data_IF_715164246571
#
_entry.id   IF_715164246571
#
_cell.length_a   1.000
_cell.length_b   1.000
_cell.length_c   1.000
_cell.angle_alpha   90.00
_cell.angle_beta   90.00
_cell.angle_gamma   90.00
#
_symmetry.space_group_name_H-M   'P 1'
#
loop_
_entity.id
_entity.type
_entity.pdbx_description
1 polymer ?
#
# COMPACT_ATOMS: atom_id res chain seq x y z
N UNK A 1 -8.33 -26.61 14.38
CA UNK A 1 -7.28 -26.28 13.22
C UNK A 1 -8.01 -24.69 13.01
N UNK A 2 -7.08 -23.55 13.25
CA UNK A 2 -7.37 -22.41 12.66
C UNK A 2 -7.79 -22.41 10.74
N UNK A 3 -8.65 -22.45 10.33
CA UNK A 3 -8.51 -22.44 8.70
C UNK A 3 -7.70 -20.88 8.60
N UNK A 4 -6.34 -22.00 7.68
CA UNK A 4 -5.45 -21.20 6.76
C UNK A 4 -5.89 -20.05 5.93
N UNK A 5 -5.61 -19.07 6.47
CA UNK A 5 -6.14 -17.66 5.81
C UNK A 5 -6.16 -17.48 4.42
N UNK A 6 -6.89 -17.81 3.84
CA UNK A 6 -6.65 -17.72 2.08
C UNK A 6 -6.63 -16.38 1.82
N UNK A 7 -5.29 -15.84 1.82
CA UNK A 7 -4.65 -14.60 1.47
C UNK A 7 -5.16 -14.50 -0.52
N UNK A 8 -5.82 -13.42 -0.36
CA UNK A 8 -6.05 -12.79 -1.81
C UNK A 8 -5.40 -11.88 -1.82
N UNK A 9 -4.88 -11.82 -3.69
CA UNK A 9 -4.56 -10.15 -4.00
C UNK A 9 -5.57 -8.90 -3.58
N UNK A 10 -5.66 -8.20 -3.08
CA UNK A 10 -5.90 -6.96 -2.83
C UNK A 10 -6.76 -6.49 -3.81
N UNK A 11 -8.12 -6.26 -4.29
CA UNK A 11 -8.35 -5.50 -5.36
C UNK A 11 -8.96 -4.25 -4.96
N UNK A 12 -8.40 -3.22 -5.81
CA UNK A 12 -9.04 -1.60 -6.03
C UNK A 12 -10.41 -1.57 -6.63
N UNK A 13 -11.36 -0.89 -6.50
CA UNK A 13 -12.25 -0.44 -7.12
C UNK A 13 -12.14 0.68 -8.25
N UNK A 14 -12.33 1.09 -9.35
CA UNK A 14 -12.24 1.97 -10.08
C UNK A 14 -12.48 3.30 -9.13
N UNK A 15 -11.19 3.94 -9.85
CA UNK A 15 -10.79 5.22 -9.56
C UNK A 15 -10.03 5.34 -7.90
N UNK A 16 -9.87 3.99 -7.34
CA UNK A 16 -9.32 3.54 -5.81
C UNK A 16 -7.70 3.54 -6.15
N UNK A 17 -6.72 3.90 -4.81
CA UNK A 17 -5.52 3.24 -4.73
C UNK A 17 -5.81 2.61 -3.34
N UNK A 18 -5.41 1.77 -3.08
CA UNK A 18 -5.25 0.52 -1.90
C UNK A 18 -3.81 -0.11 -1.30
N UNK A 19 -3.49 0.47 -0.09
CA UNK A 19 -2.26 -0.78 0.17
C UNK A 19 -2.99 -1.73 1.53
N UNK A 20 -2.75 -3.24 1.10
CA UNK A 20 -3.27 -3.84 2.24
C UNK A 20 -2.38 -5.21 2.00
N UNK A 21 -2.23 -5.65 3.10
CA UNK A 21 -1.91 -6.74 3.70
C UNK A 21 -2.49 -8.52 2.65
N UNK A 22 -1.37 -8.89 1.79
CA UNK A 22 -2.06 -9.80 0.61
C UNK A 22 -1.44 -10.59 0.55
N UNK A 23 -1.40 -11.85 -1.05
CA UNK A 23 -0.71 -12.26 -1.79
C UNK A 23 -0.78 -12.52 -3.02
N UNK A 24 0.30 -11.78 -3.37
CA UNK A 24 0.62 -12.20 -5.66
C UNK A 24 0.45 -13.19 -5.72
N UNK A 25 0.00 -13.91 -7.00
CA UNK A 25 0.27 -14.99 -7.91
C UNK A 25 1.57 -15.75 -7.50
N UNK A 26 1.91 -16.90 -7.01
CA UNK A 26 2.62 -17.56 -7.17
C UNK A 26 4.01 -16.45 -6.31
N UNK A 27 3.77 -16.10 -5.56
CA UNK A 27 4.14 -15.06 -4.49
C UNK A 27 3.93 -14.60 -2.90
N UNK A 28 4.98 -14.86 -2.07
CA UNK A 28 4.47 -14.89 -0.75
C UNK A 28 3.88 -13.63 -0.16
N UNK A 29 3.02 -13.71 0.96
CA UNK A 29 2.34 -12.67 1.44
C UNK A 29 3.04 -11.44 2.16
N UNK A 30 2.44 -10.25 1.43
CA UNK A 30 3.26 -9.18 2.07
C UNK A 30 2.33 -7.74 1.79
N UNK A 31 2.66 -6.98 1.98
CA UNK A 31 1.73 -5.59 1.41
C UNK A 31 1.78 -5.00 0.15
N UNK A 32 0.26 -5.07 -0.37
CA UNK A 32 0.34 -5.25 -2.08
C UNK A 32 -0.32 -3.87 -2.30
N UNK A 33 0.30 -3.24 -3.00
CA UNK A 33 -0.03 -1.86 -3.12
C UNK A 33 -0.98 -2.22 -5.14
N UNK A 34 -2.60 -2.08 -4.93
CA UNK A 34 -3.50 -2.06 -5.77
C UNK A 34 -3.72 -0.51 -6.32
N UNK A 35 -4.07 -0.28 -7.47
CA UNK A 35 -4.80 0.47 -8.38
C UNK A 35 -5.58 0.30 -9.02
N UNK A 36 -7.44 0.80 -8.77
CA UNK A 36 -7.98 0.29 -9.74
C UNK A 36 -8.30 1.05 -10.80
N UNK A 37 -8.66 0.59 -12.49
CA UNK A 37 -9.35 1.26 -13.59
C UNK A 37 -9.50 2.94 -13.18
N UNK A 38 -8.96 3.81 -13.77
CA UNK A 38 -8.65 5.24 -13.51
C UNK A 38 -7.60 5.48 -12.96
N UNK A 39 -6.71 4.51 -12.23
CA UNK A 39 -5.52 5.04 -11.38
C UNK A 39 -4.34 5.04 -12.29
N UNK A 40 -3.84 5.75 -12.03
CA UNK A 40 -2.27 6.01 -12.95
C UNK A 40 -1.43 4.94 -11.89
N UNK A 41 -0.75 4.19 -12.96
CA UNK A 41 0.44 3.56 -12.27
C UNK A 41 1.85 3.92 -11.47
N UNK A 42 1.58 5.45 -11.95
CA UNK A 42 2.59 6.29 -11.13
C UNK A 42 2.05 6.68 -9.29
N UNK A 43 1.03 6.89 -9.76
CA UNK A 43 0.01 7.15 -7.93
C UNK A 43 0.24 5.74 -6.94
N UNK A 44 0.39 4.45 -7.65
CA UNK A 44 0.87 3.03 -7.38
C UNK A 44 2.31 2.93 -6.84
N UNK A 45 3.36 3.82 -7.83
CA UNK A 45 4.08 3.81 -7.41
C UNK A 45 5.06 4.50 -6.26
N UNK A 46 4.36 5.84 -6.64
CA UNK A 46 4.45 6.61 -5.35
C UNK A 46 3.99 6.39 -4.10
N UNK A 47 2.66 5.57 -3.49
CA UNK A 47 2.49 4.38 -2.84
C UNK A 47 3.62 3.67 -2.28
N UNK A 48 4.12 3.03 -3.29
CA UNK A 48 5.20 1.43 -2.91
C UNK A 48 6.27 2.58 -2.31
N UNK A 49 7.02 3.77 -3.21
CA UNK A 49 7.80 4.92 -2.25
C UNK A 49 7.65 5.31 -1.05
N UNK A 50 6.96 6.01 -0.91
CA UNK A 50 6.75 6.45 0.43
C UNK A 50 6.32 5.79 1.59
N UNK A 51 5.59 4.24 1.63
CA UNK A 51 5.79 3.53 2.41
C UNK A 51 6.67 2.76 2.66
N UNK A 52 7.76 1.80 1.28
CA UNK A 52 8.83 1.03 1.90
C UNK A 52 10.17 1.56 1.63
N UNK A 53 10.14 3.02 0.74
CA UNK A 53 11.60 2.90 1.15
C UNK A 53 11.92 3.54 1.91
N UNK A 54 13.47 3.38 2.19
CA UNK A 54 14.07 3.71 3.22
C UNK A 54 13.97 5.69 2.79
N UNK A 55 14.00 6.87 3.24
CA UNK A 55 14.08 8.19 3.41
C UNK A 55 15.70 8.81 3.66
N UNK A 56 15.78 9.20 2.21
CA UNK A 56 17.23 9.99 2.53
C UNK A 56 17.00 11.58 2.96
N UNK A 57 17.67 12.03 3.87
CA UNK A 57 17.76 12.91 4.49
C UNK A 57 19.12 14.17 3.95
N UNK A 58 18.68 15.54 4.20
CA UNK A 58 19.19 16.35 3.27
C UNK A 58 21.36 16.20 3.72
N UNK A 59 21.26 15.78 5.09
CA UNK A 59 22.98 15.18 5.72
C UNK A 59 23.47 14.08 5.50
N UNK A 60 22.69 13.61 4.08
CA UNK A 60 23.43 11.62 3.51
C UNK A 60 22.87 10.96 4.32
N UNK A 61 22.42 11.07 5.54
CA UNK A 61 21.68 10.03 6.26
C UNK A 61 20.46 9.22 5.62
N UNK A 62 20.58 8.00 5.81
CA UNK A 62 18.76 6.82 5.79
C UNK A 62 18.11 6.90 6.86
N UNK A 63 17.03 7.26 6.82
CA UNK A 63 15.95 6.85 7.83
C UNK A 63 14.71 5.98 7.17
N UNK A 64 14.65 5.16 8.73
CA UNK A 64 14.02 3.61 7.78
C UNK A 64 12.78 4.18 6.75
N UNK A 65 11.75 3.42 6.57
CA UNK A 65 10.70 3.39 5.95
C UNK A 65 9.65 3.33 6.48
N UNK A 66 8.44 3.90 6.15
CA UNK A 66 7.49 3.79 7.41
C UNK A 66 6.90 2.16 7.66
N UNK A 67 7.01 0.84 7.12
CA UNK A 67 7.09 -0.31 7.29
C UNK A 67 8.09 -0.54 8.65
N UNK A 68 9.66 -0.31 8.20
CA UNK A 68 10.27 -0.65 9.33
C UNK A 68 9.60 0.09 10.79
N UNK A 69 9.69 1.68 11.05
CA UNK A 69 9.15 2.07 11.83
C UNK A 69 8.06 1.65 12.80
N UNK A 70 7.09 0.99 12.02
CA UNK A 70 5.56 0.25 12.30
C UNK A 70 6.07 -0.64 13.13
N UNK A 71 6.80 -1.31 12.27
CA UNK A 71 7.67 -3.14 12.88
C UNK A 71 8.30 -2.52 14.47
N UNK A 72 9.20 -2.00 14.19
CA UNK A 72 10.11 -1.75 15.58
C UNK A 72 9.01 -0.56 16.33
N UNK A 73 8.07 -0.29 16.11
CA UNK A 73 7.48 0.42 17.23
C UNK A 73 5.94 -1.46 17.99
N UNK A 74 6.50 -2.36 17.29
CA UNK A 74 5.30 -3.35 17.85
C UNK A 74 4.07 -3.40 16.82
N UNK A 75 3.67 -2.68 15.80
CA UNK A 75 2.51 -2.91 15.00
C UNK A 75 2.53 -4.10 14.24
N UNK A 76 0.95 -4.29 14.08
CA UNK A 76 0.68 -5.46 13.49
C UNK A 76 1.05 -4.99 12.03
N UNK A 77 2.09 -5.69 10.56
CA UNK A 77 2.15 -5.10 9.45
C UNK A 77 0.64 -5.55 9.16
N UNK A 78 0.61 -6.74 9.10
CA UNK A 78 -0.89 -7.72 8.56
C UNK A 78 -2.15 -6.92 8.74
N UNK A 79 -2.30 -6.12 9.86
CA UNK A 79 -3.87 -5.24 10.09
C UNK A 79 -3.81 -4.35 9.17
N UNK A 80 -2.36 -3.53 8.28
CA UNK A 80 -2.35 -2.46 7.82
C UNK A 80 -3.05 -2.41 6.60
N UNK A 81 -4.22 -1.30 6.41
CA UNK A 81 -5.19 -0.95 5.24
C UNK A 81 -4.97 0.58 5.20
N UNK A 82 -4.89 1.06 4.16
CA UNK A 82 -5.08 2.21 3.64
C UNK A 82 -5.45 2.43 2.41
N UNK A 83 -6.65 3.23 2.06
CA UNK A 83 -7.52 3.61 0.84
C UNK A 83 -7.99 4.97 0.48
N UNK A 84 -7.75 5.53 -0.50
CA UNK A 84 -8.27 6.67 -1.10
C UNK A 84 -8.78 6.67 -2.50
N UNK A 85 -9.89 7.42 -3.13
CA UNK A 85 -10.45 7.31 -4.03
C UNK A 85 -10.16 8.74 -4.69
N UNK A 86 -10.59 8.94 -6.01
CA UNK A 86 -10.50 9.92 -6.84
C UNK A 86 -11.59 10.50 -6.45
N UNK A 87 -11.30 12.03 -6.41
CA UNK A 87 -12.40 12.96 -6.33
C UNK A 87 -13.68 12.74 -7.48
N UNK A 88 -14.82 12.85 -6.84
CA UNK A 88 -15.44 13.08 -8.44
C UNK A 88 -15.63 14.47 -8.58
N UNK A 89 -15.71 14.30 -10.14
CA UNK A 89 -15.93 15.60 -10.85
C UNK A 89 -16.80 16.04 -10.33
N UNK A 90 -17.04 17.39 -10.15
CA UNK A 90 -17.91 17.93 -9.82
C UNK A 90 -17.95 18.59 -11.57
N UNK A 91 -19.27 18.44 -12.18
CA UNK A 91 -19.72 19.20 -13.04
C UNK A 91 -20.04 20.36 -12.43
N UNK A 92 -18.91 21.56 -12.90
CA UNK A 92 -19.80 22.85 -13.02
C UNK A 92 -20.94 22.99 -13.88
N UNK A 93 -21.91 23.49 -13.49
CA UNK A 93 -22.88 24.30 -14.20
C UNK A 93 -22.44 25.19 -15.42
#
# INVERSE_FOLDING_TARGET
MKKAKRWRSPRAKPGQLKVQWGKLPDDDPDIVYSGGIGTNGCDRALLHHVFGSPRYTYDGNTTPSLYDELEARGYDLTTLKFSIEKRKEEKGD
#
